data_IF_506422622062
#
_entry.id   IF_506422622062
#
_cell.length_a   1.000
_cell.length_b   1.000
_cell.length_c   1.000
_cell.angle_alpha   90.00
_cell.angle_beta   90.00
_cell.angle_gamma   90.00
#
_symmetry.space_group_name_H-M   'P 1'
#
loop_
_entity.id
_entity.type
_entity.pdbx_description
1 polymer ?
#
# COMPACT_ATOMS: atom_id res chain seq x y z
N UNK A 1 -14.86 27.56 8.67
CA UNK A 1 -13.33 26.95 8.68
C UNK A 1 -13.52 25.86 8.48
N UNK A 2 -12.97 25.19 7.44
CA UNK A 2 -12.48 24.23 7.14
C UNK A 2 -11.11 23.46 8.16
N UNK A 3 -11.28 22.85 9.08
CA UNK A 3 -10.16 22.08 10.14
C UNK A 3 -9.52 21.15 8.70
N UNK A 4 -8.45 22.09 8.17
CA UNK A 4 -7.34 21.31 6.97
C UNK A 4 -6.15 20.89 8.02
N UNK A 5 -6.86 19.70 8.16
CA UNK A 5 -6.13 18.81 8.89
C UNK A 5 -5.71 17.59 7.45
N UNK A 6 -4.05 17.79 7.41
CA UNK A 6 -3.66 17.11 6.65
C UNK A 6 -4.08 15.28 6.59
N UNK A 7 -4.48 14.92 5.48
CA UNK A 7 -5.12 13.76 5.32
C UNK A 7 -4.18 12.60 5.16
N UNK A 8 -4.13 11.87 6.27
CA UNK A 8 -3.21 10.63 6.30
C UNK A 8 -4.18 9.56 7.22
N UNK A 9 -3.28 8.28 6.99
CA UNK A 9 -3.62 7.06 7.33
C UNK A 9 -2.54 6.10 7.37
N UNK A 10 -2.68 5.18 8.29
CA UNK A 10 -1.59 4.05 8.25
C UNK A 10 -2.02 2.90 7.35
N UNK A 11 -1.32 2.40 7.18
CA UNK A 11 -1.81 0.26 6.64
C UNK A 11 -0.75 -0.43 6.88
N UNK A 12 -1.09 -1.48 7.93
CA UNK A 12 -0.40 -2.15 8.86
C UNK A 12 -0.56 -3.54 8.44
N UNK A 13 0.19 -4.64 7.58
CA UNK A 13 -0.47 -5.97 7.52
C UNK A 13 1.34 -6.62 7.95
N UNK A 14 1.11 -7.86 8.14
CA UNK A 14 1.71 -9.22 8.63
C UNK A 14 1.58 -10.20 7.46
N UNK A 15 2.60 -10.01 6.98
CA UNK A 15 2.27 -11.89 5.83
C UNK A 15 2.91 -12.82 6.76
N UNK A 16 2.32 -13.81 6.76
CA UNK A 16 2.94 -14.83 7.84
C UNK A 16 3.09 -15.68 6.43
N UNK A 17 4.00 -16.46 6.85
CA UNK A 17 3.99 -18.21 6.37
C UNK A 17 5.05 -17.95 4.62
N UNK A 18 5.46 -16.71 4.96
CA UNK A 18 6.44 -16.29 3.99
C UNK A 18 7.83 -17.24 3.00
N UNK A 19 7.92 -18.20 3.94
CA UNK A 19 8.80 -19.64 3.41
C UNK A 19 8.09 -20.26 2.39
N UNK A 20 6.38 -19.99 2.40
CA UNK A 20 5.83 -21.52 1.52
C UNK A 20 5.26 -20.58 0.57
N UNK A 21 5.98 -19.28 0.32
CA UNK A 21 5.75 -18.45 -0.86
C UNK A 21 6.06 -18.75 -2.03
N UNK A 22 5.58 -19.39 -3.22
CA UNK A 22 6.53 -19.80 -4.48
C UNK A 22 6.88 -18.24 -5.37
N UNK A 23 7.43 -18.74 -6.37
CA UNK A 23 7.45 -17.83 -7.41
C UNK A 23 6.44 -17.54 -7.93
N UNK A 24 5.79 -15.82 -8.46
CA UNK A 24 4.81 -15.46 -8.97
C UNK A 24 3.63 -15.43 -8.22
N UNK A 25 3.82 -16.28 -6.68
CA UNK A 25 2.52 -16.43 -5.47
C UNK A 25 2.48 -14.85 -5.25
N UNK A 26 1.09 -13.94 -5.38
CA UNK A 26 0.73 -12.60 -4.61
C UNK A 26 0.07 -12.71 -3.74
N UNK A 27 0.64 -12.31 -2.48
CA UNK A 27 0.17 -12.06 -1.36
C UNK A 27 -0.62 -11.16 -1.20
N UNK A 28 -2.09 -10.89 -0.93
CA UNK A 28 -2.42 -10.23 -0.69
C UNK A 28 -3.64 -9.49 0.90
N UNK A 29 -2.81 -8.68 0.80
CA UNK A 29 -3.29 -7.54 2.34
C UNK A 29 -4.87 -7.61 2.23
N UNK A 30 -5.25 -6.75 3.43
CA UNK A 30 -6.99 -6.81 3.12
C UNK A 30 -6.87 -5.14 2.86
N UNK A 31 -8.39 -5.38 1.87
CA UNK A 31 -8.69 -4.04 1.77
C UNK A 31 -8.92 -3.14 3.19
N UNK A 32 -8.39 -1.77 2.77
CA UNK A 32 -8.78 -0.85 3.26
C UNK A 32 -9.80 0.23 3.07
N UNK A 33 -10.42 0.81 3.41
CA UNK A 33 -11.18 2.12 3.13
C UNK A 33 -10.82 3.36 3.88
N UNK A 34 -10.23 4.25 3.06
CA UNK A 34 -9.90 5.63 3.59
C UNK A 34 -10.40 6.92 2.63
N UNK A 35 -10.33 7.62 2.76
CA UNK A 35 -10.77 8.55 1.95
C UNK A 35 -11.60 8.15 0.55
N UNK A 36 -12.67 7.52 0.72
CA UNK A 36 -13.41 6.93 -0.24
C UNK A 36 -12.87 6.36 -1.40
N UNK A 37 -11.72 5.91 -1.13
CA UNK A 37 -10.73 5.00 -2.06
C UNK A 37 -10.37 3.53 -1.32
N UNK A 38 -10.42 2.06 -2.02
CA UNK A 38 -9.84 1.22 -1.32
C UNK A 38 -8.48 0.90 -1.75
N UNK A 39 -7.75 0.74 -0.25
CA UNK A 39 -6.59 0.57 -0.48
C UNK A 39 -5.98 -0.81 -0.29
N UNK A 40 -4.58 -1.37 -0.91
CA UNK A 40 -4.48 -2.78 -0.15
C UNK A 40 -3.12 -2.73 -0.94
N UNK A 41 -2.69 -3.73 0.71
CA UNK A 41 -0.99 -3.86 0.26
C UNK A 41 -0.49 -5.26 -0.49
N UNK A 42 0.30 -5.23 -1.00
CA UNK A 42 0.28 -6.59 -1.84
C UNK A 42 1.77 -7.28 -1.69
N UNK A 43 1.85 -8.11 -1.56
CA UNK A 43 3.61 -8.71 -1.69
C UNK A 43 4.01 -9.64 -2.71
N UNK A 44 4.40 -9.80 -3.60
CA UNK A 44 4.91 -10.14 -4.75
C UNK A 44 6.17 -10.49 -4.60
N UNK A 45 6.58 -12.43 -5.02
CA UNK A 45 7.75 -13.18 -4.78
C UNK A 45 8.12 -12.89 -6.08
N UNK A 46 9.48 -12.46 -6.46
CA UNK A 46 10.26 -12.86 -7.65
C UNK A 46 11.49 -14.05 -7.41
N UNK A 47 11.89 -13.81 -8.62
CA UNK A 47 13.24 -15.15 -7.77
C UNK A 47 14.09 -14.48 -7.36
N UNK A 48 14.49 -13.27 -6.96
CA UNK A 48 15.75 -12.97 -6.10
C UNK A 48 15.27 -12.38 -4.98
N UNK A 49 14.04 -10.98 -5.17
CA UNK A 49 13.52 -10.20 -4.39
C UNK A 49 11.73 -10.45 -4.09
N UNK A 50 11.39 -9.89 -2.99
CA UNK A 50 10.28 -9.32 -2.81
C UNK A 50 9.28 -8.37 -3.12
N UNK A 51 8.33 -7.90 -4.01
CA UNK A 51 8.36 -6.17 -3.82
C UNK A 51 7.01 -6.18 -3.44
N UNK A 52 7.27 -5.12 -2.37
CA UNK A 52 5.64 -4.66 -1.47
C UNK A 52 5.33 -3.52 -2.82
N UNK A 53 3.74 -3.50 -3.27
CA UNK A 53 3.42 -2.63 -3.95
C UNK A 53 2.08 -2.17 -3.03
N UNK A 54 1.19 -1.29 -3.32
CA UNK A 54 0.50 -0.69 -2.64
C UNK A 54 -0.94 -0.68 -4.19
N UNK A 55 -1.57 -1.25 -4.04
CA UNK A 55 -2.95 -1.31 -4.64
C UNK A 55 -3.87 -0.23 -4.53
N UNK A 56 -4.32 0.56 -5.26
CA UNK A 56 -5.45 1.84 -4.97
C UNK A 56 -6.70 1.37 -5.81
N UNK A 57 -7.62 1.79 -5.62
CA UNK A 57 -8.79 1.57 -6.31
C UNK A 57 -10.29 2.02 -5.75
N UNK A 58 -10.34 3.51 -6.65
CA UNK A 58 -10.99 4.12 -6.45
C UNK A 58 -12.82 3.85 -6.79
N UNK A 59 -13.75 3.89 -6.05
CA UNK A 59 -14.99 3.68 -6.28
C UNK A 59 -15.82 4.90 -7.14
N UNK A 60 -15.29 5.99 -7.64
CA UNK A 60 -15.36 6.85 -8.48
C UNK A 60 -15.48 6.36 -10.04
N UNK A 61 -16.35 7.05 -10.76
CA UNK A 61 -16.69 6.84 -11.90
C UNK A 61 -16.16 7.87 -12.64
N UNK A 62 -15.30 7.49 -13.58
CA UNK A 62 -14.78 8.77 -14.72
C UNK A 62 -12.87 8.71 -14.20
N UNK A 63 -12.32 9.85 -14.58
CA UNK A 63 -10.96 10.41 -14.15
C UNK A 63 -10.44 10.43 -13.44
N UNK A 64 -9.86 9.82 -12.52
CA UNK A 64 -9.54 10.24 -11.16
C UNK A 64 -8.00 10.00 -11.03
N UNK A 65 -7.16 10.79 -9.97
CA UNK A 65 -5.78 10.24 -9.39
C UNK A 65 -5.77 10.45 -8.42
N UNK A 66 -4.76 9.77 -7.19
CA UNK A 66 -4.17 10.42 -6.18
C UNK A 66 -2.97 10.73 -5.96
N UNK A 67 -2.22 11.60 -5.69
CA UNK A 67 -1.10 11.94 -5.26
C UNK A 67 -1.02 11.91 -3.81
N UNK A 68 0.42 11.16 -3.14
CA UNK A 68 0.26 10.97 -2.22
C UNK A 68 1.79 10.72 -1.92
N UNK A 69 1.86 11.31 -0.62
CA UNK A 69 3.27 10.66 -0.39
C UNK A 69 3.18 9.43 0.95
N UNK A 70 4.02 8.47 1.34
CA UNK A 70 4.39 7.81 2.23
C UNK A 70 5.89 7.23 2.59
N UNK A 71 5.65 6.52 3.94
CA UNK A 71 6.90 6.32 4.72
C UNK A 71 6.48 4.72 4.72
N UNK A 72 7.59 3.59 4.45
CA UNK A 72 7.42 2.47 4.19
C UNK A 72 8.15 2.23 5.54
N UNK A 73 8.13 1.31 6.43
CA UNK A 73 8.31 0.50 7.58
C UNK A 73 8.44 -1.07 7.13
N UNK A 74 9.43 -1.52 7.52
CA UNK A 74 9.42 -3.29 7.31
C UNK A 74 9.96 -3.38 8.89
N UNK A 75 9.65 -4.44 9.19
CA UNK A 75 9.86 -4.55 10.81
C UNK A 75 9.67 -3.03 11.90
N UNK A 76 9.17 -2.50 11.93
CA UNK A 76 8.97 -1.02 12.43
C UNK A 76 10.32 -0.16 12.20
N UNK A 77 11.22 -0.72 11.07
CA UNK A 77 12.86 0.06 10.56
C UNK A 77 12.08 0.66 9.38
N UNK A 78 12.63 2.22 8.87
CA UNK A 78 12.54 2.81 7.45
C UNK A 78 13.04 2.19 6.90
N UNK A 79 12.09 2.39 5.82
CA UNK A 79 12.79 1.20 4.78
C UNK A 79 12.94 2.50 3.18
N UNK A 80 12.03 3.14 3.52
CA UNK A 80 11.83 4.24 2.53
C UNK A 80 10.99 5.20 2.89
N UNK A 81 11.47 6.59 2.93
CA UNK A 81 10.63 7.47 2.97
C UNK A 81 10.49 8.93 2.79
N UNK A 82 9.37 9.80 2.43
CA UNK A 82 9.27 10.26 1.59
C UNK A 82 8.68 10.51 -0.23
N UNK A 83 8.43 8.97 -0.22
CA UNK A 83 7.96 8.45 -1.20
C UNK A 83 6.94 8.80 -2.04
N UNK A 84 7.00 9.96 -3.05
CA UNK A 84 5.96 10.16 -3.95
C UNK A 84 5.18 8.99 -4.59
N UNK A 85 3.61 8.87 -4.29
CA UNK A 85 3.36 8.14 -5.70
C UNK A 85 1.91 8.93 -6.31
N UNK A 86 1.55 8.62 -7.59
CA UNK A 86 0.76 8.90 -8.18
C UNK A 86 0.18 7.16 -8.90
N UNK A 87 -0.80 7.26 -8.12
CA UNK A 87 -2.09 6.25 -8.41
C UNK A 87 -3.33 6.68 -9.66
#
# INVERSE_FOLDING_TARGET
MSDDKEKKFVYKHVFENMRNVWYDDILQGPKEKHFGVSWQLNLSKDYYDGIAYFYCESLQTGNWSINTTCDIFVNGKPFSTGQNFKF
#
